data_IF_401730506299
#
_entry.id   IF_401730506299
#
_cell.length_a   1.000
_cell.length_b   1.000
_cell.length_c   1.000
_cell.angle_alpha   90.00
_cell.angle_beta   90.00
_cell.angle_gamma   90.00
#
_symmetry.space_group_name_H-M   'P 1'
#
loop_
_entity.id
_entity.type
_entity.pdbx_description
1 polymer ?
#
# COMPACT_ATOMS: atom_id res chain seq x y z
N UNK A 1 19.39 -3.88 19.07
CA UNK A 1 17.85 -2.55 18.58
C UNK A 1 16.49 -3.44 19.29
N UNK A 2 16.04 -2.47 19.80
CA UNK A 2 14.74 -2.94 20.15
C UNK A 2 13.62 -3.78 19.12
N UNK A 3 12.92 -3.93 19.35
CA UNK A 3 11.87 -5.09 18.42
C UNK A 3 10.79 -3.37 17.85
N UNK A 4 10.62 -2.41 18.95
CA UNK A 4 9.92 -1.07 18.54
C UNK A 4 10.53 -0.58 17.62
N UNK A 5 11.95 0.01 17.62
CA UNK A 5 13.05 0.51 16.98
C UNK A 5 13.32 0.00 15.92
N UNK A 6 13.42 -1.45 15.74
CA UNK A 6 13.27 -2.13 14.19
C UNK A 6 12.23 -1.43 13.48
N UNK A 7 10.74 -1.80 13.92
CA UNK A 7 10.13 -1.89 13.37
C UNK A 7 9.70 -0.04 12.98
N UNK A 8 9.77 1.15 13.84
CA UNK A 8 9.53 2.09 13.31
C UNK A 8 10.30 2.41 11.93
N UNK A 9 11.59 2.00 12.11
CA UNK A 9 12.80 2.07 10.82
C UNK A 9 12.26 1.48 9.59
N UNK A 10 11.95 0.31 9.72
CA UNK A 10 10.92 -0.21 8.55
C UNK A 10 9.95 0.41 8.11
N UNK A 11 9.24 0.85 9.09
CA UNK A 11 7.90 1.66 8.42
C UNK A 11 8.02 2.78 7.94
N UNK A 12 9.29 3.28 8.46
CA UNK A 12 9.70 5.03 7.86
C UNK A 12 10.42 4.72 6.38
N UNK A 13 11.36 3.83 6.37
CA UNK A 13 11.91 3.59 5.49
C UNK A 13 10.96 3.13 4.24
N UNK A 14 10.01 2.58 4.51
CA UNK A 14 9.14 1.50 3.69
C UNK A 14 8.02 2.89 2.63
N UNK A 15 7.67 4.14 3.93
CA UNK A 15 6.84 5.36 3.52
C UNK A 15 7.83 6.40 2.59
N UNK A 16 9.07 6.46 3.09
CA UNK A 16 9.38 7.25 2.34
C UNK A 16 9.87 6.61 0.56
N UNK A 17 10.00 5.15 0.54
CA UNK A 17 9.89 4.53 -0.29
C UNK A 17 8.54 4.61 -1.30
N UNK A 18 7.23 4.61 -0.96
CA UNK A 18 6.11 5.00 -1.29
C UNK A 18 6.00 6.32 -2.06
N UNK A 19 6.79 7.47 -1.19
CA UNK A 19 6.55 9.03 -1.82
C UNK A 19 7.30 8.92 -2.90
N UNK A 20 8.98 8.39 -2.86
CA UNK A 20 9.74 8.29 -4.43
C UNK A 20 8.84 7.53 -5.15
N UNK A 21 8.01 6.37 -5.29
CA UNK A 21 7.24 5.60 -6.30
C UNK A 21 6.22 6.20 -6.67
N UNK A 22 5.67 6.77 -5.73
CA UNK A 22 4.01 8.13 -5.96
C UNK A 22 4.37 8.89 -7.52
N UNK A 23 5.21 9.52 -7.77
CA UNK A 23 6.07 10.32 -8.81
C UNK A 23 5.73 8.99 -10.14
N UNK A 24 6.80 8.10 -9.76
CA UNK A 24 7.05 7.50 -10.68
C UNK A 24 5.37 6.72 -11.62
N UNK A 25 4.43 6.58 -10.45
CA UNK A 25 3.13 6.06 -10.76
C UNK A 25 2.91 7.33 -11.65
N UNK A 26 2.61 8.38 -10.88
CA UNK A 26 1.90 9.70 -12.03
C UNK A 26 2.51 9.60 -13.32
N UNK A 27 3.45 9.88 -13.33
CA UNK A 27 4.46 10.10 -14.89
C UNK A 27 4.00 8.58 -15.82
N UNK A 28 3.89 7.53 -15.22
CA UNK A 28 3.70 6.47 -15.95
C UNK A 28 1.98 6.39 -16.70
N UNK A 29 1.27 6.92 -16.15
CA UNK A 29 -0.26 6.94 -16.24
C UNK A 29 -0.53 8.52 -17.28
N UNK A 30 0.71 9.47 -16.96
CA UNK A 30 0.40 10.65 -17.90
C UNK A 30 1.10 10.17 -19.26
N UNK A 31 2.11 8.91 -19.38
CA UNK A 31 2.30 8.48 -20.51
C UNK A 31 1.57 7.23 -21.06
N UNK A 32 0.26 7.42 -21.34
CA UNK A 32 -0.55 6.57 -21.01
C UNK A 32 -1.10 5.04 -20.65
N UNK A 33 -0.29 5.19 -19.74
CA UNK A 33 -0.50 3.42 -18.75
C UNK A 33 -1.81 3.66 -18.23
N UNK A 34 -2.65 2.67 -18.52
CA UNK A 34 -3.98 2.70 -18.09
C UNK A 34 -4.16 2.33 -16.40
N UNK A 35 -4.69 2.99 -15.79
CA UNK A 35 -4.72 2.49 -14.14
C UNK A 35 -4.74 1.07 -13.85
N UNK A 36 -5.54 -0.02 -14.75
CA UNK A 36 -5.97 -1.16 -14.41
C UNK A 36 -4.55 -2.16 -14.89
N UNK A 37 -3.85 -1.19 -16.06
CA UNK A 37 -2.83 -2.28 -16.51
C UNK A 37 -1.80 -2.06 -16.06
N UNK A 38 -1.54 -0.77 -14.79
CA UNK A 38 -0.44 -0.44 -14.24
C UNK A 38 -0.74 -1.31 -13.04
N UNK A 39 -1.39 -1.29 -12.50
CA UNK A 39 -1.90 -1.90 -11.09
C UNK A 39 -1.76 -3.16 -11.09
N UNK A 40 -2.32 -4.17 -12.30
CA UNK A 40 -1.90 -5.68 -12.75
C UNK A 40 -0.42 -5.79 -13.20
N UNK A 41 0.22 -4.89 -13.07
CA UNK A 41 1.80 -4.86 -14.00
C UNK A 41 2.53 -5.27 -12.72
N UNK A 42 2.22 -4.27 -11.60
CA UNK A 42 2.63 -4.15 -10.16
C UNK A 42 2.34 -5.31 -9.26
N UNK A 43 0.73 -6.14 -9.72
CA UNK A 43 0.94 -6.91 -8.91
C UNK A 43 1.51 -8.20 -9.55
N UNK A 44 1.47 -8.27 -10.63
CA UNK A 44 1.96 -9.86 -11.56
C UNK A 44 3.80 -9.93 -11.35
N UNK A 45 4.10 -8.34 -11.25
CA UNK A 45 6.06 -8.70 -11.18
C UNK A 45 6.16 -8.67 -10.23
N UNK A 46 5.91 -8.41 -9.07
CA UNK A 46 6.20 -8.09 -7.39
C UNK A 46 5.82 -9.73 -7.48
N UNK A 47 4.64 -9.74 -7.48
CA UNK A 47 4.04 -11.19 -7.03
C UNK A 47 4.63 -12.59 -7.39
N UNK A 48 5.44 -12.22 -8.41
CA UNK A 48 6.16 -12.80 -9.38
C UNK A 48 7.73 -12.97 -8.90
N UNK A 49 8.52 -12.08 -8.81
CA UNK A 49 9.94 -12.14 -8.05
C UNK A 49 9.62 -12.47 -6.73
N UNK A 50 8.72 -12.31 -5.64
CA UNK A 50 8.75 -12.59 -3.98
C UNK A 50 8.19 -14.09 -4.03
N UNK A 51 7.58 -14.82 -5.23
CA UNK A 51 7.35 -15.89 -5.12
C UNK A 51 8.59 -16.88 -5.07
N UNK A 52 8.75 -16.16 -6.39
CA UNK A 52 10.18 -17.18 -7.22
C UNK A 52 11.42 -16.78 -5.95
N UNK A 53 11.58 -15.57 -5.01
CA UNK A 53 12.66 -15.66 -4.09
C UNK A 53 11.89 -16.23 -3.08
N UNK A 54 10.82 -17.28 -2.62
CA UNK A 54 10.27 -17.55 -1.47
C UNK A 54 10.55 -19.81 -2.24
N UNK A 55 10.42 -19.55 -3.05
CA UNK A 55 10.83 -20.71 -4.03
C UNK A 55 12.48 -21.49 -3.66
N UNK A 56 13.39 -20.08 -3.98
CA UNK A 56 14.72 -20.42 -3.72
C UNK A 56 15.24 -20.73 -2.33
N UNK A 57 14.55 -19.85 -1.68
CA UNK A 57 15.09 -19.46 -0.22
C UNK A 57 14.18 -20.25 0.49
N UNK A 58 13.16 -20.80 0.76
CA UNK A 58 11.84 -21.21 2.09
C UNK A 58 11.11 -21.85 1.16
N UNK A 59 11.49 -23.03 0.34
CA UNK A 59 10.23 -23.41 -0.22
C UNK A 59 9.13 -24.25 0.76
N UNK A 60 9.59 -24.80 1.41
CA UNK A 60 8.86 -25.37 2.32
C UNK A 60 7.85 -24.96 3.10
N UNK A 61 8.54 -23.49 3.99
CA UNK A 61 7.30 -22.67 4.30
C UNK A 61 6.54 -22.17 3.79
N UNK A 62 6.57 -22.18 2.19
CA UNK A 62 5.77 -21.52 0.96
C UNK A 62 4.61 -22.54 0.84
N UNK A 63 5.46 -23.76 0.61
CA UNK A 63 3.86 -25.00 0.55
C UNK A 63 3.34 -25.17 1.89
N UNK A 64 4.18 -25.39 2.62
CA UNK A 64 2.99 -25.34 3.99
C UNK A 64 2.19 -24.21 4.49
N UNK A 65 2.36 -23.03 3.69
CA UNK A 65 1.09 -22.02 3.40
C UNK A 65 -0.03 -22.47 2.49
N UNK A 66 0.61 -22.90 1.85
CA UNK A 66 -0.11 -22.82 0.53
C UNK A 66 -1.15 -24.18 0.78
N UNK A 67 -0.91 -24.77 1.75
CA UNK A 67 -1.59 -25.92 2.20
C UNK A 67 -2.56 -26.08 3.42
N UNK A 68 -2.15 -24.54 4.08
CA UNK A 68 -2.92 -24.21 5.09
C UNK A 68 -4.54 -23.39 4.51
N UNK A 69 -5.27 -24.08 4.48
CA UNK A 69 -6.85 -23.66 3.98
C UNK A 69 -7.19 -22.24 4.61
N UNK A 70 -6.90 -22.12 6.12
CA UNK A 70 -7.46 -21.39 6.79
C UNK A 70 -6.23 -19.81 6.31
N UNK A 71 -5.20 -20.33 6.23
CA UNK A 71 -4.33 -19.16 5.67
C UNK A 71 -4.98 -18.46 4.52
N UNK A 72 -4.76 -19.62 3.77
CA UNK A 72 -5.51 -18.93 1.97
C UNK A 72 -6.76 -18.57 2.31
N UNK A 73 -7.45 -19.03 2.54
CA UNK A 73 -9.10 -17.89 2.92
C UNK A 73 -8.53 -16.45 3.52
N UNK A 74 -7.58 -16.29 4.06
CA UNK A 74 -7.37 -15.18 4.85
C UNK A 74 -6.36 -13.92 3.95
N UNK A 75 -5.55 -15.23 3.48
CA UNK A 75 -4.82 -14.77 2.03
C UNK A 75 -5.30 -14.07 0.88
N UNK A 76 -6.43 -15.07 0.36
CA UNK A 76 -7.23 -14.45 -0.32
C UNK A 76 -8.42 -13.37 -0.41
N UNK A 77 -8.68 -13.11 0.75
CA UNK A 77 -9.20 -11.94 1.35
C UNK A 77 -8.83 -10.72 1.87
N UNK A 78 -7.00 -10.45 1.61
CA UNK A 78 -6.10 -10.02 2.00
C UNK A 78 -5.63 -9.35 0.78
N UNK A 79 -5.64 -10.30 -0.55
CA UNK A 79 -5.39 -10.40 -1.36
C UNK A 79 -6.05 -9.22 -2.67
N UNK A 80 -7.64 -9.67 -2.37
CA UNK A 80 -8.39 -9.08 -2.92
C UNK A 80 -8.57 -7.37 -2.48
N UNK A 81 -8.96 -7.48 -1.05
CA UNK A 81 -9.72 -6.55 -0.27
C UNK A 81 -8.38 -5.49 -0.01
N UNK A 82 -7.41 -5.97 0.48
CA UNK A 82 -6.24 -5.46 0.92
C UNK A 82 -5.31 -4.84 -0.31
N UNK A 83 -4.74 -5.57 -0.96
CA UNK A 83 -3.72 -5.27 -2.15
C UNK A 83 -4.40 -5.05 -3.39
N UNK A 84 -5.45 -5.54 -4.19
CA UNK A 84 -5.92 -5.33 -5.29
C UNK A 84 -6.64 -4.12 -5.68
N UNK A 85 -7.42 -4.20 -4.47
CA UNK A 85 -8.47 -2.90 -4.15
C UNK A 85 -7.72 -1.81 -3.86
N UNK A 86 -7.03 -1.30 -2.89
CA UNK A 86 -5.74 -1.10 -2.48
C UNK A 86 -5.06 -0.24 -3.14
N UNK A 87 -4.11 -0.85 -4.12
CA UNK A 87 -3.36 -0.03 -4.87
C UNK A 87 -4.01 0.52 -5.62
N UNK A 88 -5.54 -0.34 -6.77
CA UNK A 88 -6.15 0.04 -8.15
C UNK A 88 -6.90 1.61 -7.37
N UNK A 89 -7.23 1.55 -6.38
CA UNK A 89 -8.13 3.15 -5.62
C UNK A 89 -7.16 4.27 -5.40
N UNK A 90 -6.20 3.32 -4.79
CA UNK A 90 -4.77 4.78 -4.72
C UNK A 90 -4.76 5.48 -6.18
N UNK A 91 -4.23 4.43 -6.71
CA UNK A 91 -3.58 4.76 -8.48
C UNK A 91 -5.19 6.08 -9.17
N UNK A 92 -6.18 4.85 -8.71
CA UNK A 92 -7.62 6.03 -9.41
C UNK A 92 -7.93 7.47 -8.89
N UNK A 93 -7.19 7.37 -7.68
CA UNK A 93 -7.75 8.75 -6.87
C UNK A 93 -6.40 9.60 -7.64
N UNK A 94 -5.32 9.00 -7.59
CA UNK A 94 -4.30 9.78 -8.26
C UNK A 94 -4.68 10.44 -9.69
N UNK A 95 -4.91 9.51 -10.24
CA UNK A 95 -5.81 9.73 -11.99
C UNK A 95 -6.86 10.46 -11.76
N UNK A 96 -7.75 10.60 -11.02
CA UNK A 96 -8.89 11.66 -10.93
C UNK A 96 -8.20 12.73 -9.85
N UNK A 97 -7.29 13.29 -9.68
CA UNK A 97 -6.50 14.15 -8.72
C UNK A 97 -5.05 14.36 -9.25
N UNK A 98 -4.30 14.19 -8.38
CA UNK A 98 -2.82 14.02 -8.14
C UNK A 98 -2.41 13.73 -7.04
N UNK A 99 -1.12 12.91 -6.59
CA UNK A 99 -0.37 12.43 -6.01
C UNK A 99 -0.41 12.79 -4.12
N UNK A 100 -0.69 13.99 -4.42
CA UNK A 100 -0.78 14.87 -3.07
C UNK A 100 -1.96 14.99 -2.66
N UNK A 101 -2.95 15.29 -3.48
CA UNK A 101 -4.39 14.40 -2.82
C UNK A 101 -4.76 13.60 -2.99
N UNK A 102 -4.15 12.56 -3.69
CA UNK A 102 -4.80 11.47 -3.26
C UNK A 102 -3.78 10.74 -2.13
N UNK A 103 -2.95 11.28 -1.86
CA UNK A 103 -2.27 10.69 -0.35
C UNK A 103 -2.98 11.56 0.83
N UNK A 104 -3.32 12.45 0.93
CA UNK A 104 -4.03 13.25 2.05
C UNK A 104 -5.35 12.71 2.18
N UNK A 105 -6.14 12.46 1.17
CA UNK A 105 -7.38 11.57 1.53
C UNK A 105 -6.98 9.96 1.79
N UNK A 106 -6.10 9.58 1.41
CA UNK A 106 -5.79 8.23 1.64
C UNK A 106 -5.33 8.02 3.46
N UNK A 107 -4.83 9.26 4.01
CA UNK A 107 -4.02 9.72 5.46
C UNK A 107 -5.50 9.97 6.17
N UNK A 108 -6.63 9.57 6.38
CA UNK A 108 -7.85 9.44 7.05
C UNK A 108 -8.10 8.05 7.35
N UNK A 109 -7.30 7.37 7.20
CA UNK A 109 -6.89 6.13 7.40
C UNK A 109 -6.22 5.67 8.57
N UNK A 110 -5.61 5.84 9.16
CA UNK A 110 -5.26 6.27 10.73
C UNK A 110 -6.42 6.28 11.57
N UNK A 111 -7.42 7.50 11.41
CA UNK A 111 -8.78 7.49 12.10
C UNK A 111 -9.31 6.39 12.14
N UNK A 112 -9.46 5.50 10.77
CA UNK A 112 -10.45 4.66 11.29
C UNK A 112 -9.82 3.17 11.96
N UNK A 113 -8.51 3.02 11.70
CA UNK A 113 -7.80 2.12 12.18
C UNK A 113 -8.01 2.44 13.83
N UNK A 114 -7.60 3.20 14.40
CA UNK A 114 -7.50 3.75 15.52
C UNK A 114 -9.38 3.40 16.31
N UNK A 115 -10.51 3.95 15.43
CA UNK A 115 -11.88 3.63 15.91
C UNK A 115 -11.92 2.57 15.67
N UNK A 116 -10.93 1.42 14.61
CA UNK A 116 -11.68 -0.07 14.98
C UNK A 116 -10.54 -0.63 16.61
N UNK A 117 -9.36 -0.51 16.23
CA UNK A 117 -8.70 -0.98 17.71
C UNK A 117 -9.33 -0.35 18.86
N UNK A 118 -10.13 0.97 19.13
CA UNK A 118 -10.52 1.18 20.23
C UNK A 118 -11.71 0.49 20.28
N UNK A 119 -12.53 0.35 19.45
CA UNK A 119 -14.02 -0.66 19.71
C UNK A 119 -13.95 -2.41 19.70
N UNK A 120 -12.84 -2.19 19.34
CA UNK A 120 -12.39 -4.07 19.21
C UNK A 120 -11.82 -4.30 20.93
N UNK A 121 -11.38 -3.64 20.84
CA UNK A 121 -10.56 -3.77 22.46
C UNK A 121 -11.34 -2.73 23.63
N UNK A 122 -12.42 -2.19 23.70
CA UNK A 122 -13.61 -1.58 23.81
C UNK A 122 -12.52 -0.59 25.04
N UNK A 123 -11.35 0.00 24.06
CA UNK A 123 -10.38 0.89 25.46
C UNK A 123 -10.62 2.31 24.51
N UNK A 124 -10.33 3.58 25.15
CA UNK A 124 -11.05 5.03 24.67
C UNK A 124 -9.07 4.80 24.06
N UNK A 125 -9.00 5.75 23.26
CA UNK A 125 -8.16 6.38 22.76
C UNK A 125 -6.91 7.09 24.00
N UNK A 126 -5.68 7.32 23.29
CA UNK A 126 -4.93 8.12 24.73
C UNK A 126 -4.73 9.72 23.78
N UNK A 127 -4.61 10.09 24.59
CA UNK A 127 -4.30 11.71 23.84
C UNK A 127 -3.32 11.84 23.31
N UNK A 128 -2.46 11.21 23.40
CA UNK A 128 -0.89 11.09 22.35
C UNK A 128 -1.97 10.80 21.11
N UNK A 129 -2.20 9.25 21.15
CA UNK A 129 -2.98 8.89 19.45
C UNK A 129 -4.14 10.00 18.80
N UNK A 130 -4.39 10.63 20.00
CA UNK A 130 -5.17 11.55 18.92
C UNK A 130 -4.21 12.61 18.64
N UNK A 131 -3.55 13.44 19.34
CA UNK A 131 -2.93 14.54 19.26
C UNK A 131 -1.83 13.59 17.61
N UNK A 132 -1.52 12.74 17.76
CA UNK A 132 -0.06 12.41 17.06
C UNK A 132 -1.28 11.83 15.01
N UNK A 133 -2.79 12.03 15.37
CA UNK A 133 -3.57 11.49 14.29
C UNK A 133 -3.75 13.11 13.63
N UNK A 134 -4.38 14.22 15.00
CA UNK A 134 -4.35 15.18 13.96
C UNK A 134 -3.19 16.02 13.21
N UNK A 135 -2.04 15.97 14.51
CA UNK A 135 -0.53 16.74 13.55
C UNK A 135 -0.59 15.61 12.35
N UNK A 136 -0.51 14.18 11.74
CA UNK A 136 -0.24 13.66 10.87
C UNK A 136 -1.06 13.99 9.37
N UNK A 137 -2.50 13.95 9.91
CA UNK A 137 -3.43 14.36 9.25
C UNK A 137 -3.32 15.90 8.68
N UNK A 138 -3.39 16.69 9.53
CA UNK A 138 -3.27 18.19 9.42
C UNK A 138 -2.00 18.27 8.88
N UNK A 139 -0.66 17.91 9.03
CA UNK A 139 0.43 18.15 8.28
C UNK A 139 0.53 17.85 6.76
N UNK A 140 -0.04 16.54 6.76
CA UNK A 140 -0.37 15.86 5.85
C UNK A 140 -1.05 17.27 4.43
N UNK A 141 -2.31 17.28 4.95
CA UNK A 141 -3.08 18.23 4.38
C UNK A 141 -2.69 19.44 4.03
N UNK A 142 -1.44 20.17 5.15
CA UNK A 142 -0.44 21.05 4.98
C UNK A 142 0.05 21.40 3.71
N UNK A 143 1.00 20.00 3.53
CA UNK A 143 1.92 19.87 2.79
C UNK A 143 1.09 20.08 1.22
N UNK A 144 0.21 18.72 1.02
CA UNK A 144 -0.21 18.83 -0.53
C UNK A 144 -1.21 19.56 -0.68
N UNK A 145 -1.33 20.81 0.14
CA UNK A 145 -2.58 22.22 -0.13
C UNK A 145 -1.39 23.71 -0.18
N UNK A 146 0.33 23.54 0.28
CA UNK A 146 0.87 24.24 0.43
C UNK A 146 0.53 25.67 1.28
N UNK A 147 -0.69 24.96 1.91
CA UNK A 147 -1.39 26.05 3.02
C UNK A 147 -2.30 27.13 2.24
N UNK A 148 -2.84 26.51 0.88
CA UNK A 148 -3.63 27.01 0.13
C UNK A 148 -5.19 25.63 -0.28
N UNK A 149 -6.13 26.37 0.78
CA UNK A 149 -7.40 26.00 0.64
C UNK A 149 -7.95 25.51 -0.90
N UNK A 150 -7.84 26.47 -1.33
CA UNK A 150 -8.11 26.49 -2.81
C UNK A 150 -7.69 25.51 -3.83
N UNK A 151 -6.01 25.22 -3.81
CA UNK A 151 -5.72 23.96 -4.23
C UNK A 151 -5.96 22.66 -4.63
N UNK A 152 -6.73 22.31 -3.61
CA UNK A 152 -7.48 20.84 -3.25
C UNK A 152 -8.53 21.11 -4.26
N UNK A 153 -8.04 21.02 -6.27
CA UNK A 153 -9.02 20.39 -6.67
C UNK A 153 -9.67 19.15 -7.00
N UNK A 154 -10.66 18.88 -5.79
CA UNK A 154 -11.09 17.31 -5.56
C UNK A 154 -12.20 17.33 -6.60
N UNK A 155 -12.52 16.58 -7.26
CA UNK A 155 -13.36 15.85 -8.30
C UNK A 155 -14.09 14.86 -7.25
N UNK A 156 -15.54 14.63 -7.36
CA UNK A 156 -16.32 13.92 -6.84
C UNK A 156 -15.95 12.33 -7.02
N UNK A 157 -15.32 11.95 -8.13
CA UNK A 157 -14.80 10.91 -8.21
C UNK A 157 -13.37 10.77 -7.61
N UNK A 158 -12.10 11.64 -7.82
CA UNK A 158 -11.36 11.56 -6.80
C UNK A 158 -11.81 11.28 -5.46
N UNK A 159 -12.32 12.54 -4.84
CA UNK A 159 -12.98 12.29 -3.27
C UNK A 159 -13.56 10.72 -3.16
N UNK A 160 -14.16 10.10 -3.83
CA UNK A 160 -14.39 8.94 -3.65
C UNK A 160 -13.77 7.94 -3.94
N UNK A 161 -12.88 7.82 -4.50
CA UNK A 161 -11.42 7.25 -5.00
C UNK A 161 -11.03 7.23 -3.85
N UNK A 162 -10.25 8.49 -3.02
CA UNK A 162 -9.04 8.95 -2.18
C UNK A 162 -9.88 8.03 -1.00
N UNK A 163 -11.04 8.71 -0.27
CA UNK A 163 -11.77 7.81 0.81
C UNK A 163 -11.73 5.89 0.61
N UNK A 164 -11.90 5.71 -0.39
CA UNK A 164 -12.23 4.05 -0.72
C UNK A 164 -10.80 3.71 -0.85
N UNK A 165 -9.07 4.22 -1.36
CA UNK A 165 -8.21 4.11 -0.74
C UNK A 165 -7.86 3.59 0.70
N UNK A 166 -8.10 5.08 1.74
CA UNK A 166 -7.93 4.78 3.17
C UNK A 166 -8.69 3.82 3.68
N UNK A 167 -9.76 3.35 3.03
CA UNK A 167 -10.90 2.16 3.50
C UNK A 167 -9.79 1.11 3.48
N UNK A 168 -9.70 0.66 2.23
CA UNK A 168 -8.67 -0.31 1.41
C UNK A 168 -7.49 -0.51 2.30
N UNK A 169 -6.62 0.79 2.14
CA UNK A 169 -5.10 0.80 3.34
C UNK A 169 -5.43 0.37 4.52
N UNK A 170 -6.37 0.39 5.37
CA UNK A 170 -6.78 -0.38 6.67
C UNK A 170 -7.11 -1.50 6.38
N UNK A 171 -7.87 -2.30 5.09
CA UNK A 171 -7.70 -3.69 5.61
C UNK A 171 -6.74 -4.22 4.97
N UNK A 172 -6.29 -3.41 4.14
CA UNK A 172 -4.73 -3.96 3.91
C UNK A 172 -3.25 -4.05 4.98
N UNK A 173 -3.66 -2.88 6.42
CA UNK A 173 -3.25 -3.41 7.01
C UNK A 173 -3.67 -4.41 8.58
N UNK A 174 -4.61 -4.51 8.48
CA UNK A 174 -5.23 -5.01 9.58
C UNK A 174 -5.86 -6.94 9.31
N UNK A 175 -5.68 -6.62 7.73
CA UNK A 175 -6.08 -8.65 7.79
C UNK A 175 -4.73 -9.71 7.72
N UNK A 176 -3.65 -9.17 7.17
CA UNK A 176 -2.61 -10.17 7.40
C UNK A 176 -1.86 -10.04 8.44
N UNK A 177 -2.10 -9.31 9.54
CA UNK A 177 -1.26 -8.64 10.90
C UNK A 177 -0.61 -10.66 11.68
N UNK A 178 -2.15 -11.22 11.66
CA UNK A 178 -1.76 -12.61 11.71
C UNK A 178 -0.91 -13.70 10.85
N UNK A 179 -0.99 -13.76 9.70
CA UNK A 179 -0.33 -13.90 8.32
C UNK A 179 0.74 -14.36 8.64
N UNK A 180 1.32 -12.75 8.81
CA UNK A 180 2.91 -12.43 8.51
C UNK A 180 3.27 -12.70 10.00
N UNK A 181 2.70 -13.35 11.19
CA UNK A 181 3.11 -13.23 12.39
C UNK A 181 3.77 -14.85 12.29
N UNK A 182 2.85 -15.51 11.28
CA UNK A 182 3.15 -16.67 11.22
C UNK A 182 3.72 -17.33 9.93
N UNK A 183 3.51 -16.69 8.92
CA UNK A 183 4.04 -16.66 7.35
C UNK A 183 5.12 -16.08 6.87
N UNK A 184 5.36 -14.71 7.50
CA UNK A 184 6.08 -13.73 7.17
C UNK A 184 5.78 -13.14 6.14
N UNK A 185 6.49 -11.60 5.95
CA UNK A 185 5.52 -10.71 5.33
C UNK A 185 5.78 -11.17 4.00
N UNK A 186 7.35 -11.46 3.15
CA UNK A 186 7.44 -11.70 2.10
C UNK A 186 6.48 -13.04 1.20
N UNK A 187 6.22 -13.83 1.83
CA UNK A 187 5.62 -14.78 1.26
C UNK A 187 3.85 -14.31 1.53
N UNK A 188 3.43 -13.86 2.13
CA UNK A 188 1.98 -13.27 1.92
C UNK A 188 1.38 -12.53 1.09
N UNK A 189 2.96 -11.44 1.55
CA UNK A 189 2.52 -10.37 0.06
C UNK A 189 2.93 -10.75 -1.53
N UNK A 190 4.29 -11.75 -1.38
CA UNK A 190 4.61 -12.33 -3.10
C UNK A 190 3.29 -13.30 -3.09
N UNK A 191 2.39 -14.37 -2.34
CA UNK A 191 1.05 -14.89 -3.04
C UNK A 191 0.46 -13.92 -3.06
N UNK A 192 0.02 -12.97 -2.10
CA UNK A 192 -1.33 -12.46 -2.28
C UNK A 192 -1.16 -11.52 -3.21
N UNK A 193 -0.31 -10.92 -3.99
CA UNK A 193 0.22 -10.16 -5.02
C UNK A 193 -0.01 -10.50 -6.04
N UNK A 194 0.19 -11.90 -6.03
CA UNK A 194 0.64 -13.03 -7.87
C UNK A 194 -1.23 -13.39 -8.04
N UNK A 195 -1.84 -14.01 -6.73
CA UNK A 195 -2.95 -14.02 -6.34
C UNK A 195 -3.88 -13.02 -7.31
N UNK A 196 -3.58 -11.95 -6.38
CA UNK A 196 -4.09 -9.89 -7.02
C UNK A 196 -4.30 -9.85 -8.23
N UNK A 197 -3.06 -10.21 -8.65
CA UNK A 197 -2.45 -9.78 -10.37
C UNK A 197 -3.44 -10.85 -11.49
N UNK A 198 -3.16 -11.82 -10.90
CA UNK A 198 -3.86 -13.23 -11.84
C UNK A 198 -5.14 -13.18 -12.05
N UNK A 199 -5.70 -12.27 -10.82
CA UNK A 199 -7.40 -12.29 -10.71
C UNK A 199 -8.41 -10.90 -11.52
N UNK A 200 -7.25 -9.57 -11.34
CA UNK A 200 -6.79 -8.65 -12.13
C UNK A 200 -6.81 -8.60 -13.81
N UNK A 201 -6.20 -9.97 -13.85
CA UNK A 201 -5.51 -9.99 -15.77
C UNK A 201 -6.69 -10.01 -16.69
N UNK A 202 -7.39 -10.96 -17.03
CA UNK A 202 -8.88 -10.63 -17.44
C UNK A 202 -9.28 -9.32 -17.81
N UNK A 203 -9.53 -8.59 -16.72
CA UNK A 203 -9.82 -7.30 -16.30
C UNK A 203 -8.87 -6.11 -17.10
N UNK A 204 -7.88 -6.73 -16.62
CA UNK A 204 -6.92 -5.14 -16.77
C UNK A 204 -6.58 -4.79 -18.11
N UNK A 205 -7.10 -5.35 -19.16
CA UNK A 205 -6.56 -5.50 -20.52
C UNK A 205 -4.86 -5.47 -21.49
N UNK A 206 -4.40 -5.71 -20.29
CA UNK A 206 -2.65 -5.59 -20.45
C UNK A 206 -2.36 -6.78 -21.91
N UNK A 207 -3.00 -7.63 -22.15
CA UNK A 207 -2.91 -8.28 -22.87
C UNK A 207 -3.08 -7.62 -24.55
N UNK A 208 -3.28 -6.82 -24.48
CA UNK A 208 -3.85 -5.60 -25.73
C UNK A 208 -3.12 -4.66 -25.82
N UNK A 209 -2.27 -3.98 -24.24
CA UNK A 209 -2.02 -3.16 -24.29
C UNK A 209 -0.43 -2.73 -25.06
N UNK A 210 -0.58 -1.81 -26.11
CA UNK A 210 0.62 -1.43 -26.66
C UNK A 210 1.78 -1.06 -25.60
N UNK A 211 2.46 -1.23 -25.48
CA UNK A 211 3.80 -0.72 -25.02
C UNK A 211 5.07 0.30 -25.55
N UNK A 212 4.69 1.46 -25.32
CA UNK A 212 5.33 2.50 -25.68
C UNK A 212 6.71 2.55 -24.85
N UNK A 213 8.19 1.99 -25.32
CA UNK A 213 9.13 1.90 -23.98
C UNK A 213 10.28 2.96 -24.54
N UNK A 214 10.35 3.63 -23.77
CA UNK A 214 11.69 4.72 -23.46
C UNK A 214 12.34 4.34 -22.08
N UNK A 215 13.42 4.69 -22.08
CA UNK A 215 14.39 4.10 -20.95
C UNK A 215 13.58 5.17 -19.50
N UNK A 216 13.04 5.81 -19.72
CA UNK A 216 12.22 7.04 -18.83
C UNK A 216 10.97 5.72 -18.40
N UNK A 217 10.32 5.28 -19.11
CA UNK A 217 9.13 4.21 -18.79
C UNK A 217 9.77 3.07 -17.56
N UNK A 218 11.06 2.61 -18.90
CA UNK A 218 11.48 1.75 -17.80
C UNK A 218 11.95 1.94 -16.49
N UNK A 219 12.66 2.83 -16.70
CA UNK A 219 13.37 3.35 -14.54
C UNK A 219 11.87 3.79 -13.88
N UNK A 220 10.96 4.20 -14.35
CA UNK A 220 9.45 4.48 -13.87
C UNK A 220 8.88 3.10 -13.21
N UNK A 221 8.84 2.23 -14.13
CA UNK A 221 8.15 1.01 -14.01
C UNK A 221 8.86 0.36 -12.83
N UNK A 222 10.69 -0.18 -13.20
CA UNK A 222 11.05 -0.22 -11.86
C UNK A 222 11.11 0.28 -10.63
N UNK A 223 10.92 1.60 -10.83
CA UNK A 223 11.03 2.37 -9.52
C UNK A 223 9.67 2.02 -8.66
N UNK A 224 8.80 1.72 -9.52
CA UNK A 224 7.55 1.58 -8.74
C UNK A 224 7.30 -0.06 -8.64
N UNK A 225 8.22 -0.68 -9.13
CA UNK A 225 7.92 -1.97 -8.82
C UNK A 225 9.22 -2.27 -7.49
N UNK A 226 9.98 -2.62 -7.99
CA UNK A 226 10.86 -2.91 -7.09
C UNK A 226 11.26 -1.67 -5.63
N UNK A 227 10.69 -0.44 -5.82
CA UNK A 227 10.94 0.36 -4.56
C UNK A 227 9.92 0.19 -3.97
N UNK A 228 9.07 0.80 -4.98
CA UNK A 228 7.39 1.41 -3.94
C UNK A 228 6.77 -0.04 -3.62
N UNK A 229 6.66 -0.96 -4.52
CA UNK A 229 5.99 -2.34 -4.25
C UNK A 229 6.56 -3.23 -3.26
N UNK A 230 7.69 -3.94 -4.01
CA UNK A 230 8.24 -4.93 -3.18
C UNK A 230 8.96 -4.21 -1.90
N UNK A 231 9.91 -3.27 -2.30
CA UNK A 231 10.83 -2.96 -1.15
C UNK A 231 9.68 -2.38 -0.23
N UNK A 232 8.65 -1.64 -0.57
CA UNK A 232 8.20 -0.56 0.13
C UNK A 232 7.07 -1.23 1.34
N UNK A 233 6.21 -2.36 0.46
CA UNK A 233 5.17 -3.49 1.29
C UNK A 233 5.69 -4.09 2.03
N UNK A 234 6.72 -4.85 1.73
CA UNK A 234 7.61 -6.14 2.77
C UNK A 234 8.33 -5.14 4.06
N UNK A 235 8.88 -4.15 3.66
CA UNK A 235 9.00 -3.70 4.81
C UNK A 235 8.08 -3.29 5.60
N UNK A 236 7.07 -2.21 5.26
CA UNK A 236 6.04 -1.46 6.00
C UNK A 236 5.07 -2.61 6.74
N UNK A 237 4.82 -4.12 6.00
CA UNK A 237 3.98 -5.21 6.77
C UNK A 237 4.72 -5.65 7.61
N UNK A 238 5.71 -5.80 7.37
CA UNK A 238 6.98 -6.27 8.64
C UNK A 238 7.28 -5.61 9.44
N UNK A 239 7.31 -4.09 9.37
CA UNK A 239 7.34 -3.08 10.70
C UNK A 239 5.56 -3.03 11.34
N UNK A 240 5.05 -2.75 10.51
CA UNK A 240 3.42 -3.31 11.39
C UNK A 240 3.10 -4.40 12.32
N UNK A 241 3.60 -5.65 11.88
CA UNK A 241 3.94 -6.51 12.61
C UNK A 241 4.31 -6.20 13.82
N UNK A 242 5.38 -5.65 14.22
CA UNK A 242 6.11 -5.64 15.45
C UNK A 242 6.03 -4.10 16.44
N UNK A 243 5.69 -2.80 15.35
CA UNK A 243 4.93 -1.89 16.51
C UNK A 243 3.01 -1.23 16.65
N UNK A 244 2.43 -2.36 15.51
CA UNK A 244 1.24 -2.32 15.49
C UNK A 244 0.45 -1.84 14.90
N UNK A 245 -1.07 -1.55 14.32
CA UNK A 245 -1.31 -0.79 13.23
C UNK A 245 -1.60 0.48 13.06
N UNK A 246 -1.84 0.80 14.67
CA UNK A 246 -2.23 2.72 15.04
C UNK A 246 -0.79 3.02 14.46
N UNK A 247 0.17 2.53 15.19
CA UNK A 247 1.75 3.33 14.91
C UNK A 247 2.09 2.83 14.01
N UNK A 248 1.92 2.05 12.57
CA UNK A 248 3.02 2.18 11.76
C UNK A 248 1.74 2.91 10.69
N UNK A 249 0.69 3.25 10.84
CA UNK A 249 -0.29 3.70 10.02
C UNK A 249 -0.04 5.51 9.87
N UNK A 250 0.38 5.89 11.22
CA UNK A 250 1.10 7.42 11.43
C UNK A 250 2.42 7.27 11.20
N UNK A 251 3.29 6.42 11.33
CA UNK A 251 4.73 6.60 10.49
C UNK A 251 4.96 6.48 9.58
N UNK A 252 3.58 5.77 8.70
CA UNK A 252 3.66 5.84 6.91
C UNK A 252 3.46 8.03 6.90
N UNK A 253 3.03 8.66 7.28
CA UNK A 253 2.76 9.90 7.25
C UNK A 253 3.97 10.68 6.51
N UNK A 254 5.36 10.27 6.88
CA UNK A 254 6.74 10.58 6.53
C UNK A 254 6.41 10.52 4.90
N UNK A 255 5.44 9.77 4.06
CA UNK A 255 5.51 9.46 2.38
C UNK A 255 5.21 10.89 1.72
N UNK A 256 4.62 11.88 2.22
CA UNK A 256 4.15 13.22 1.58
C UNK A 256 5.62 13.87 1.79
N UNK A 257 6.58 13.99 2.84
CA UNK A 257 7.73 14.51 2.95
C UNK A 257 8.63 13.74 1.82
N UNK A 258 8.47 12.72 1.72
CA UNK A 258 9.89 11.82 0.35
C UNK A 258 9.11 12.18 -0.94
N UNK A 259 7.64 12.43 -1.50
CA UNK A 259 7.39 12.98 -2.72
C UNK A 259 7.77 14.11 -3.36
#
# INVERSE_FOLDING_TARGET
MSKIAKGTILTLVAGIAWGLSGTSGQYLMTHGFPVLVLTNIRLLIAGFLLVLYMVLTNRRKLVEMLKDQKAMMSLTLFALLGLLLNQFAYLKSIYESNAGTATVLQYVCPVGILAYTCLKDCVAPTVTEVLSMMLAVGGTFLIATHGQLNQLSVTPAGLFWGLFAAFTYALYILIPIQLIKTWGSISVIGVGMMLAGIVLTPFSGILRFHWQLSMKVYLALAGIILVGTILAYTLFLKGTSLVGPVKSSLLAAVEPISA
#
